data_IF_484557162938
#
_entry.id   IF_484557162938
#
_cell.length_a   1.000
_cell.length_b   1.000
_cell.length_c   1.000
_cell.angle_alpha   90.00
_cell.angle_beta   90.00
_cell.angle_gamma   90.00
#
_symmetry.space_group_name_H-M   'P 1'
#
loop_
_entity.id
_entity.type
_entity.pdbx_description
1 polymer ?
#
# COMPACT_ATOMS: atom_id res chain seq x y z
N UNK A 1 6.38 -6.92 6.08
CA UNK A 1 6.05 -5.83 6.49
C UNK A 1 4.59 -6.50 7.39
N UNK A 2 4.58 -5.96 8.65
CA UNK A 2 3.64 -6.53 9.74
C UNK A 2 2.46 -5.97 9.77
N UNK A 3 1.28 -6.22 9.60
CA UNK A 3 -0.45 -5.62 9.60
C UNK A 3 -0.96 -5.44 10.87
N UNK A 4 -1.24 -4.23 11.40
CA UNK A 4 -1.31 -4.02 12.43
C UNK A 4 -3.35 -4.42 13.26
N UNK A 5 -3.79 -3.42 11.88
CA UNK A 5 -5.22 -4.23 12.30
C UNK A 5 -5.66 -5.82 12.15
N UNK A 6 -6.58 -5.69 12.77
CA UNK A 6 -7.04 -7.35 13.09
C UNK A 6 -8.69 -6.87 13.25
N UNK A 7 -9.56 -6.99 12.86
CA UNK A 7 -9.91 -7.95 11.42
C UNK A 7 -9.02 -7.30 10.44
N UNK A 8 -8.84 -7.95 9.38
CA UNK A 8 -7.46 -7.24 8.00
C UNK A 8 -8.25 -5.82 8.06
N UNK A 9 -8.19 -4.91 6.91
CA UNK A 9 -8.99 -4.17 5.86
C UNK A 9 -9.38 -4.40 4.41
N UNK A 10 -10.42 -4.74 3.83
CA UNK A 10 -11.00 -5.34 2.91
C UNK A 10 -9.70 -4.83 2.12
N UNK A 11 -9.61 -5.74 1.40
CA UNK A 11 -8.85 -5.59 -0.24
C UNK A 11 -8.87 -4.13 -0.71
N UNK A 12 -7.83 -3.63 -1.50
CA UNK A 12 -7.64 -2.71 -2.16
C UNK A 12 -6.76 -1.54 -2.14
N UNK A 13 -6.42 -0.35 -2.52
CA UNK A 13 -5.81 0.27 -2.61
C UNK A 13 -5.94 1.40 -1.99
N UNK A 14 -4.90 2.17 -0.90
CA UNK A 14 -5.14 2.84 0.25
C UNK A 14 -3.66 3.55 0.11
N UNK A 15 -4.24 4.91 0.38
CA UNK A 15 -3.48 5.89 0.78
C UNK A 15 -3.68 5.42 2.74
N UNK A 16 -1.81 5.59 2.64
CA UNK A 16 -0.90 5.02 3.95
C UNK A 16 -0.16 6.02 4.59
N UNK A 17 0.07 6.12 5.71
CA UNK A 17 0.93 6.43 6.55
C UNK A 17 1.81 5.48 6.94
N UNK A 18 3.35 5.83 7.28
CA UNK A 18 4.28 4.50 7.87
C UNK A 18 5.09 5.31 8.56
N UNK A 19 4.76 4.55 9.91
CA UNK A 19 5.74 5.15 10.84
C UNK A 19 6.87 4.55 11.27
N UNK A 20 7.79 4.51 12.14
CA UNK A 20 9.07 4.02 12.41
C UNK A 20 10.00 4.27 11.41
N UNK A 21 10.06 5.20 10.43
CA UNK A 21 10.76 5.51 9.78
C UNK A 21 11.65 7.17 9.90
N UNK A 22 11.16 7.55 11.06
CA UNK A 22 11.92 8.68 11.15
C UNK A 22 10.72 9.43 12.60
N UNK A 23 11.03 10.54 12.51
CA UNK A 23 10.39 11.59 13.72
C UNK A 23 8.19 11.87 13.12
N UNK A 24 8.34 11.73 11.97
CA UNK A 24 6.99 11.69 11.36
C UNK A 24 6.90 10.38 10.30
N UNK A 25 5.33 10.17 10.47
CA UNK A 25 4.90 9.41 9.53
C UNK A 25 5.20 9.63 8.19
N UNK A 26 5.39 8.68 7.38
CA UNK A 26 5.67 8.85 6.01
C UNK A 26 4.54 8.87 5.23
N UNK A 27 3.83 9.40 4.01
CA UNK A 27 3.28 9.19 3.41
C UNK A 27 3.59 8.32 1.94
N UNK A 28 2.37 7.01 1.80
CA UNK A 28 2.72 6.31 0.83
C UNK A 28 1.22 6.09 0.08
N UNK A 29 0.96 5.07 -0.83
CA UNK A 29 0.08 4.38 -0.91
C UNK A 29 0.41 2.65 -1.48
N UNK A 30 -0.71 1.87 -0.86
CA UNK A 30 -0.42 0.61 -0.79
C UNK A 30 -1.44 -0.10 -1.36
N UNK A 31 -1.38 -1.52 -1.82
CA UNK A 31 -1.90 -2.57 -2.66
C UNK A 31 -2.12 -3.72 -0.91
N UNK A 32 -3.39 -3.75 -0.72
CA UNK A 32 -3.74 -4.82 0.33
C UNK A 32 -4.57 -6.24 -0.92
N UNK A 33 -3.51 -7.17 -0.97
CA UNK A 33 -4.75 -7.94 -1.72
C UNK A 33 -4.52 -9.28 -1.04
N UNK A 34 -5.55 -10.35 -1.48
CA UNK A 34 -4.89 -11.59 -1.15
C UNK A 34 -4.96 -12.24 -2.57
N UNK A 35 -4.08 -13.25 -1.87
CA UNK A 35 -3.21 -14.31 -2.36
C UNK A 35 -3.63 -15.68 -2.57
N UNK A 36 -3.79 -16.90 -3.35
CA UNK A 36 -3.74 -18.27 -3.36
C UNK A 36 -2.27 -18.61 -2.70
N UNK A 37 -2.66 -19.65 -1.99
CA UNK A 37 -1.59 -20.73 -1.42
C UNK A 37 -1.70 -21.74 -1.59
N UNK A 38 -0.35 -22.92 -0.98
CA UNK A 38 -1.23 -24.03 -1.25
C UNK A 38 -1.70 -24.10 0.43
N UNK A 39 -2.88 -24.66 0.18
CA UNK A 39 -3.79 -25.15 1.38
C UNK A 39 -4.87 -23.81 2.00
N UNK A 40 -4.49 -22.99 1.25
CA UNK A 40 -5.89 -21.80 1.44
C UNK A 40 -5.27 -19.98 0.43
N UNK A 41 -5.59 -19.05 1.27
CA UNK A 41 -5.12 -17.65 1.24
C UNK A 41 -4.20 -16.90 2.08
N UNK A 42 -3.51 -16.35 1.75
CA UNK A 42 -3.06 -15.22 2.30
C UNK A 42 -3.06 -13.76 2.14
N UNK A 43 -3.00 -12.64 2.66
CA UNK A 43 -2.88 -11.20 2.60
C UNK A 43 -1.41 -10.44 1.79
N UNK A 44 -1.50 -9.90 1.36
CA UNK A 44 -0.34 -9.54 0.45
C UNK A 44 -0.12 -8.50 0.98
N UNK A 45 0.87 -7.48 1.36
CA UNK A 45 0.63 -5.85 1.36
C UNK A 45 1.79 -5.15 0.91
N UNK A 46 1.52 -4.66 -0.31
CA UNK A 46 2.21 -3.77 -1.23
C UNK A 46 2.65 -2.71 -0.97
N UNK A 47 3.90 -1.82 -0.45
CA UNK A 47 3.47 -0.11 -0.40
C UNK A 47 4.26 0.34 -0.60
N UNK A 48 4.10 1.44 -1.01
CA UNK A 48 5.12 2.79 -1.83
C UNK A 48 5.38 3.43 -0.87
N UNK A 49 6.67 4.12 -0.87
CA UNK A 49 6.76 5.06 0.07
C UNK A 49 7.10 6.80 -1.05
N UNK A 50 5.87 7.91 -0.78
CA UNK A 50 6.29 9.11 -1.65
C UNK A 50 8.03 9.58 -1.36
N UNK A 51 8.56 9.97 -2.65
CA UNK A 51 9.38 10.71 -1.93
C UNK A 51 10.74 10.23 -1.23
N UNK A 52 10.66 8.87 -1.21
CA UNK A 52 11.82 8.08 -0.38
C UNK A 52 12.74 7.34 -0.85
N UNK A 53 14.10 7.29 -0.64
CA UNK A 53 15.30 6.93 -1.31
C UNK A 53 15.94 6.60 -0.09
N UNK A 54 15.75 5.44 0.89
CA UNK A 54 16.80 4.92 2.00
C UNK A 54 16.10 3.54 1.95
N UNK A 55 17.41 2.61 2.45
CA UNK A 55 17.14 1.68 2.79
C UNK A 55 16.49 1.24 4.21
N UNK A 56 15.55 0.52 4.45
CA UNK A 56 14.71 0.41 5.55
C UNK A 56 14.90 -1.09 5.90
N UNK A 57 16.00 -2.04 4.92
CA UNK A 57 15.77 -3.64 5.35
C UNK A 57 16.22 -3.41 6.92
N UNK A 58 15.55 -4.48 7.44
CA UNK A 58 15.77 -4.77 8.80
C UNK A 58 14.66 -3.78 9.92
N UNK A 59 14.31 -2.65 9.33
CA UNK A 59 13.34 -1.59 10.50
C UNK A 59 11.88 -2.13 10.60
N UNK A 60 11.65 -1.59 11.83
CA UNK A 60 10.14 -1.88 12.17
C UNK A 60 9.31 -0.91 12.05
N UNK A 61 8.57 -1.40 10.68
CA UNK A 61 7.53 0.08 10.62
C UNK A 61 5.99 -0.49 11.12
N UNK A 62 5.17 0.57 11.26
CA UNK A 62 3.87 0.23 11.34
C UNK A 62 3.22 1.11 10.14
N UNK A 63 2.28 0.44 9.78
CA UNK A 63 1.60 1.22 8.39
C UNK A 63 -0.10 1.63 8.86
N UNK A 64 -0.09 2.40 8.77
CA UNK A 64 -1.63 2.88 8.85
C UNK A 64 -2.23 3.13 7.60
N UNK A 65 -3.94 2.42 7.91
CA UNK A 65 -4.41 2.68 6.07
C UNK A 65 -5.47 4.05 6.71
N UNK A 66 -5.24 4.94 5.86
CA UNK A 66 -5.79 6.13 6.10
C UNK A 66 -7.00 6.64 5.25
N UNK A 67 -7.09 6.07 3.89
CA UNK A 67 -8.03 6.54 3.47
C UNK A 67 -8.24 5.12 2.06
N UNK A 68 -9.03 4.92 1.63
CA UNK A 68 -9.10 3.58 0.46
C UNK A 68 -9.83 4.22 -0.33
N UNK A 69 -9.15 3.99 -1.72
CA UNK A 69 -8.69 4.52 -2.88
C UNK A 69 -9.47 3.58 -4.33
N UNK A 70 -9.55 2.44 -4.15
CA UNK A 70 -10.23 1.94 -5.19
C UNK A 70 -9.87 0.55 -4.35
N UNK A 71 -11.03 -0.36 -5.08
CA UNK A 71 -11.37 -1.84 -4.53
C UNK A 71 -9.79 -2.65 -5.83
N UNK A 72 -9.68 -3.51 -5.49
CA UNK A 72 -9.13 -4.78 -6.07
C UNK A 72 -9.35 -4.43 -7.57
N UNK A 73 -8.69 -4.94 -8.42
CA UNK A 73 -8.89 -4.78 -9.93
C UNK A 73 -7.72 -5.45 -11.01
N UNK A 74 -8.45 -6.09 -11.70
CA UNK A 74 -7.72 -6.76 -12.61
C UNK A 74 -7.46 -6.62 -14.05
N UNK A 75 -6.28 -6.58 -14.73
CA UNK A 75 -6.17 -5.91 -15.71
C UNK A 75 -5.50 -6.62 -16.80
N UNK A 76 -6.25 -6.05 -18.05
CA UNK A 76 -5.85 -7.32 -19.04
C UNK A 76 -4.53 -7.08 -19.69
N UNK A 77 -3.85 -6.03 -19.36
CA UNK A 77 -2.44 -6.28 -19.88
C UNK A 77 -1.77 -5.41 -18.92
N UNK A 78 0.15 -5.57 -19.42
CA UNK A 78 0.64 -5.03 -17.88
C UNK A 78 0.68 -3.60 -18.14
N UNK A 79 0.47 -2.73 -20.01
CA UNK A 79 0.13 -1.03 -20.03
C UNK A 79 -0.72 -1.01 -19.00
N UNK A 80 -2.05 -1.48 -19.00
CA UNK A 80 -3.33 -0.75 -18.17
C UNK A 80 -2.95 -0.82 -16.77
N UNK A 81 -2.26 -2.31 -16.29
CA UNK A 81 -1.84 -1.94 -14.59
C UNK A 81 -0.35 -1.03 -14.23
N UNK A 82 0.22 -0.55 -15.24
CA UNK A 82 1.28 0.17 -15.35
C UNK A 82 0.43 1.68 -15.09
N UNK A 83 -0.70 2.13 -15.53
CA UNK A 83 -1.21 3.43 -15.96
C UNK A 83 -2.03 3.33 -14.43
N UNK A 84 -2.59 2.36 -14.04
CA UNK A 84 -3.13 2.44 -12.81
C UNK A 84 -2.62 2.42 -11.76
N UNK A 85 -1.38 1.95 -12.03
CA UNK A 85 -0.22 2.24 -10.63
C UNK A 85 0.15 3.36 -10.71
N UNK A 86 0.42 4.68 -11.91
CA UNK A 86 0.56 5.89 -11.82
C UNK A 86 -0.82 7.06 -11.42
N UNK A 87 -1.88 6.01 -11.98
CA UNK A 87 -3.01 6.74 -11.30
C UNK A 87 -3.31 6.95 -9.71
N UNK A 88 -3.01 5.29 -9.21
CA UNK A 88 -3.07 5.41 -7.71
C UNK A 88 -2.15 6.21 -7.19
N UNK A 89 -0.93 6.39 -7.35
CA UNK A 89 0.21 7.39 -6.63
C UNK A 89 -0.26 8.55 -6.63
N UNK A 90 -0.73 8.88 -7.78
CA UNK A 90 -1.54 10.59 -7.96
C UNK A 90 -2.63 10.78 -6.80
N UNK A 91 -3.39 9.73 -7.11
CA UNK A 91 -4.46 9.99 -6.00
C UNK A 91 -4.52 10.05 -4.24
N UNK A 92 -3.40 9.35 -4.19
CA UNK A 92 -2.69 9.00 -2.61
C UNK A 92 -1.95 10.31 -2.46
N UNK A 93 -1.32 11.02 -3.45
CA UNK A 93 -0.33 12.25 -3.14
C UNK A 93 -1.60 13.15 -3.23
N UNK A 94 -2.42 13.41 -4.12
CA UNK A 94 -3.69 14.39 -4.06
C UNK A 94 -4.59 14.44 -2.79
N UNK A 95 -4.71 13.18 -1.81
CA UNK A 95 -5.04 13.11 -1.05
C UNK A 95 -4.64 13.30 0.41
N UNK A 96 -2.88 13.80 0.24
CA UNK A 96 -1.81 14.07 0.82
C UNK A 96 -1.25 15.45 0.98
N UNK A 97 -2.19 16.23 -0.34
CA UNK A 97 -1.45 17.87 -1.00
C UNK A 97 -0.70 17.53 -1.40
N UNK A 98 -0.07 16.81 -1.73
CA UNK A 98 1.68 16.93 -2.38
C UNK A 98 1.83 16.93 -3.29
#
# INVERSE_FOLDING_TARGET
IRIKHNPLPMAGVFAVEVSGLGDKPWPGVANLGIRPTVGGTRPLLEVHLFDFDRDIYGAHISVRFVHKLRNEQRFPNFDALKAQIAADAAAARAFFTL
#
